data_IF_012485633124
#
_entry.id   IF_012485633124
#
_cell.length_a   1.000
_cell.length_b   1.000
_cell.length_c   1.000
_cell.angle_alpha   90.00
_cell.angle_beta   90.00
_cell.angle_gamma   90.00
#
_symmetry.space_group_name_H-M   'P 1'
#
loop_
_entity.id
_entity.type
_entity.pdbx_description
1 polymer ?
#
# COMPACT_ATOMS: atom_id res chain seq x y z
N UNK A 1 18.78 18.26 -42.58
CA UNK A 1 19.31 16.91 -42.56
C UNK A 1 18.33 16.20 -41.50
N UNK A 2 17.07 15.48 -41.86
CA UNK A 2 16.43 14.87 -40.92
C UNK A 2 16.84 13.78 -40.50
N UNK A 3 16.95 13.45 -39.14
CA UNK A 3 17.71 12.46 -38.00
C UNK A 3 17.21 11.48 -38.70
N UNK A 4 17.34 10.26 -39.49
CA UNK A 4 16.28 8.84 -39.43
C UNK A 4 16.04 8.11 -38.59
N UNK A 5 16.64 8.30 -37.12
CA UNK A 5 17.10 7.79 -35.93
C UNK A 5 15.65 7.62 -34.85
N UNK A 6 14.52 8.65 -35.04
CA UNK A 6 13.41 8.69 -34.07
C UNK A 6 13.07 7.09 -34.24
N UNK A 7 13.29 6.31 -33.80
CA UNK A 7 12.79 4.66 -33.65
C UNK A 7 11.32 5.25 -32.83
N UNK A 8 10.35 4.70 -33.61
CA UNK A 8 9.12 4.52 -33.53
C UNK A 8 8.64 4.10 -31.69
N UNK A 9 8.61 4.83 -31.01
CA UNK A 9 7.96 4.71 -29.84
C UNK A 9 7.12 3.77 -29.84
N UNK A 10 6.87 2.00 -28.89
CA UNK A 10 5.94 1.44 -29.16
C UNK A 10 5.47 1.33 -27.54
N UNK A 11 4.14 1.23 -27.36
CA UNK A 11 3.47 0.69 -25.53
C UNK A 11 3.12 -0.21 -25.91
N UNK A 12 3.75 -1.12 -24.74
CA UNK A 12 2.95 -2.78 -24.55
C UNK A 12 3.31 -3.17 -23.12
N UNK A 13 2.67 -4.25 -23.10
CA UNK A 13 2.91 -5.26 -21.54
C UNK A 13 4.14 -5.60 -21.69
N UNK A 14 4.46 -5.45 -20.33
CA UNK A 14 5.85 -6.46 -20.29
C UNK A 14 6.05 -7.26 -20.55
N UNK A 15 7.17 -7.85 -21.18
CA UNK A 15 7.16 -9.14 -21.16
C UNK A 15 8.50 -9.88 -20.27
N UNK A 16 9.15 -10.99 -20.51
CA UNK A 16 10.12 -11.63 -19.48
C UNK A 16 11.58 -11.36 -20.06
N UNK A 17 11.43 -11.29 -21.71
CA UNK A 17 12.46 -10.49 -22.02
C UNK A 17 13.02 -9.18 -21.77
N UNK A 18 12.06 -8.42 -21.04
CA UNK A 18 12.49 -7.21 -20.99
C UNK A 18 12.94 -6.50 -19.38
N UNK A 19 12.52 -8.28 -18.66
CA UNK A 19 13.01 -7.87 -17.65
C UNK A 19 14.36 -7.24 -16.93
N UNK A 20 16.20 -7.63 -17.62
CA UNK A 20 16.92 -7.62 -17.44
C UNK A 20 17.40 -5.48 -17.92
N UNK A 21 16.38 -5.32 -19.33
CA UNK A 21 16.48 -3.74 -19.43
C UNK A 21 15.81 -2.80 -18.17
N UNK A 22 14.80 -3.43 -18.09
CA UNK A 22 14.18 -2.81 -16.74
C UNK A 22 14.44 -2.76 -15.65
N UNK A 23 15.39 -3.89 -15.02
CA UNK A 23 16.65 -3.96 -13.81
C UNK A 23 17.33 -2.40 -14.11
N UNK A 24 17.84 -2.60 -14.92
CA UNK A 24 19.52 -1.56 -15.58
C UNK A 24 18.62 -0.20 -15.72
N UNK A 25 16.79 0.15 -15.86
CA UNK A 25 16.64 1.33 -15.89
C UNK A 25 16.23 1.78 -14.50
N UNK A 26 15.57 0.94 -13.44
CA UNK A 26 15.78 1.53 -12.21
C UNK A 26 16.69 1.34 -11.57
N UNK A 27 17.84 1.00 -11.45
CA UNK A 27 19.23 1.62 -11.17
C UNK A 27 19.75 2.69 -11.58
N UNK A 28 19.33 3.01 -12.79
CA UNK A 28 19.44 4.50 -13.65
C UNK A 28 18.50 5.32 -12.77
N UNK A 29 17.30 5.04 -12.54
CA UNK A 29 16.39 5.87 -12.10
C UNK A 29 16.75 6.38 -10.74
N UNK A 30 17.26 5.07 -9.79
CA UNK A 30 17.76 5.45 -8.37
C UNK A 30 16.33 4.84 -7.52
N UNK A 31 15.37 3.48 -8.41
CA UNK A 31 14.49 2.73 -8.04
C UNK A 31 15.47 1.62 -7.24
N UNK A 32 14.75 0.88 -6.18
CA UNK A 32 14.84 -0.29 -5.61
C UNK A 32 13.75 -1.34 -5.65
N UNK A 33 12.87 -1.88 -5.98
CA UNK A 33 11.46 -2.56 -6.20
C UNK A 33 12.49 -3.90 -5.83
N UNK A 34 11.16 -4.25 -5.18
CA UNK A 34 11.46 -5.89 -5.16
C UNK A 34 11.78 -6.72 -6.68
N UNK A 35 12.86 -6.96 -6.59
CA UNK A 35 13.22 -7.61 -8.08
C UNK A 35 13.66 -9.31 -8.08
N UNK A 36 13.99 -10.25 -7.14
CA UNK A 36 13.97 -11.15 -7.15
C UNK A 36 12.69 -11.81 -8.30
N UNK A 37 13.12 -12.89 -8.62
CA UNK A 37 12.03 -13.50 -9.47
C UNK A 37 10.61 -13.87 -9.23
N UNK A 38 10.79 -14.57 -8.09
CA UNK A 38 9.27 -14.88 -7.93
C UNK A 38 8.37 -13.67 -7.39
N UNK A 39 8.90 -12.29 -6.94
CA UNK A 39 8.39 -11.25 -6.85
C UNK A 39 7.68 -10.64 -8.15
N UNK A 40 8.66 -10.80 -8.98
CA UNK A 40 8.54 -9.88 -10.09
C UNK A 40 7.04 -10.84 -10.53
N UNK A 41 6.88 -12.12 -10.24
CA UNK A 41 6.59 -13.23 -11.26
C UNK A 41 5.01 -13.15 -10.16
N UNK A 42 5.47 -12.42 -9.18
CA UNK A 42 3.69 -12.26 -8.39
C UNK A 42 3.44 -11.29 -8.61
N UNK A 43 4.00 -9.69 -8.73
CA UNK A 43 4.20 -8.49 -9.01
C UNK A 43 3.61 -8.03 -10.02
N UNK A 44 3.99 -8.77 -11.23
CA UNK A 44 3.86 -8.16 -12.96
C UNK A 44 2.88 -9.57 -13.48
N UNK A 45 2.87 -10.12 -13.25
CA UNK A 45 1.97 -11.86 -13.96
C UNK A 45 1.72 -12.63 -13.37
N UNK A 46 0.92 -12.95 -12.04
CA UNK A 46 0.93 -13.72 -11.39
C UNK A 46 -1.10 -13.00 -11.87
N UNK A 47 -2.01 -13.99 -12.54
CA UNK A 47 -3.10 -14.00 -12.99
C UNK A 47 -4.01 -13.12 -11.40
N UNK A 48 -4.64 -12.37 -11.49
CA UNK A 48 -5.56 -11.72 -10.42
C UNK A 48 -6.99 -11.82 -11.12
N UNK A 49 -8.18 -12.73 -10.35
CA UNK A 49 -9.12 -13.19 -10.57
C UNK A 49 -10.26 -11.99 -11.06
N UNK A 50 -9.83 -10.64 -9.85
CA UNK A 50 -10.30 -9.21 -10.03
C UNK A 50 -9.93 -8.38 -10.80
N UNK A 51 -9.08 -8.89 -11.60
CA UNK A 51 -8.46 -7.65 -12.39
C UNK A 51 -7.51 -9.21 -14.23
N UNK A 52 -8.25 -9.19 -14.90
CA UNK A 52 -7.44 -9.99 -15.79
C UNK A 52 -6.48 -9.70 -16.82
N UNK A 53 -6.57 -8.16 -16.49
CA UNK A 53 -5.24 -6.99 -17.48
C UNK A 53 -3.93 -7.55 -17.01
N UNK A 54 -3.26 -7.27 -17.88
CA UNK A 54 -1.82 -6.98 -17.32
C UNK A 54 -1.28 -6.16 -16.45
N UNK A 55 -0.58 -5.58 -16.03
CA UNK A 55 -0.26 -5.15 -14.94
C UNK A 55 0.94 -4.37 -14.57
N UNK A 56 1.59 -5.11 -15.74
CA UNK A 56 3.25 -4.05 -16.17
C UNK A 56 3.25 -3.81 -17.56
N UNK A 57 3.42 -2.32 -18.14
CA UNK A 57 3.82 -2.02 -19.16
C UNK A 57 5.18 -1.38 -19.11
N UNK A 58 5.89 -1.31 -20.45
CA UNK A 58 6.91 -0.60 -20.99
C UNK A 58 6.26 0.35 -22.16
N UNK A 59 6.96 1.83 -22.11
CA UNK A 59 7.49 2.11 -23.18
C UNK A 59 8.62 2.07 -24.02
N UNK A 60 8.58 1.11 -25.23
CA UNK A 60 10.51 0.63 -26.12
C UNK A 60 10.23 1.19 -27.06
N UNK A 61 11.52 2.04 -27.59
CA UNK A 61 12.27 2.52 -28.92
C UNK A 61 12.90 1.22 -29.27
N UNK A 62 13.69 1.14 -30.45
CA UNK A 62 14.75 0.13 -31.57
C UNK A 62 15.80 -0.07 -30.26
N UNK A 63 15.91 0.10 -29.28
CA UNK A 63 17.21 -0.24 -28.56
C UNK A 63 16.32 -0.96 -27.25
N UNK A 64 14.91 -0.85 -26.86
CA UNK A 64 14.61 -1.85 -25.85
C UNK A 64 13.37 -0.82 -24.92
N UNK A 65 13.37 -1.23 -23.69
CA UNK A 65 12.11 -0.20 -22.81
C UNK A 65 13.20 1.13 -22.55
N UNK A 66 12.21 2.21 -22.30
CA UNK A 66 12.55 3.66 -22.04
C UNK A 66 11.87 4.14 -21.00
N UNK A 67 10.58 3.68 -20.47
CA UNK A 67 10.36 3.94 -19.24
C UNK A 67 9.50 2.50 -19.20
N UNK A 68 9.30 2.33 -17.69
CA UNK A 68 8.33 1.43 -17.30
C UNK A 68 7.44 2.22 -16.04
N UNK A 69 6.33 1.03 -16.02
CA UNK A 69 5.31 1.32 -14.92
C UNK A 69 4.65 -0.43 -14.96
N UNK A 70 4.39 0.01 -13.36
CA UNK A 70 3.55 -1.44 -12.77
C UNK A 70 2.43 -1.14 -12.59
N UNK A 71 1.46 -1.65 -11.86
CA UNK A 71 -0.10 -1.11 -11.53
C UNK A 71 -0.63 -2.39 -10.49
N UNK A 72 -1.11 -1.12 -9.69
CA UNK A 72 -2.10 -1.94 -8.42
C UNK A 72 -3.80 -1.09 -8.82
N UNK A 73 -4.50 -2.16 -9.91
CA UNK A 73 -5.71 -2.08 -9.81
C UNK A 73 -6.82 -2.28 -8.75
N UNK A 74 -7.76 -1.19 -8.92
CA UNK A 74 -9.18 -1.95 -7.77
C UNK A 74 -9.98 -1.14 -8.66
N UNK A 75 -11.36 -1.20 -7.77
CA UNK A 75 -12.39 -0.47 -8.28
C UNK A 75 -12.35 0.85 -7.12
N UNK A 76 -12.94 1.53 -7.54
CA UNK A 76 -13.14 3.09 -6.69
C UNK A 76 -14.43 3.12 -6.82
N UNK A 77 -15.31 3.27 -5.29
CA UNK A 77 -16.79 3.39 -5.43
C UNK A 77 -17.19 4.79 -4.18
N UNK A 78 -18.31 4.90 -4.95
CA UNK A 78 -18.62 6.26 -3.70
C UNK A 78 -19.89 6.42 -4.59
N UNK A 79 -21.13 6.67 -3.20
CA UNK A 79 -22.78 6.54 -3.76
C UNK A 79 -22.79 5.62 -4.42
N UNK A 80 -23.19 5.75 -5.78
CA UNK A 80 -23.84 5.14 -6.75
C UNK A 80 -22.60 4.82 -7.74
N UNK A 81 -21.66 5.62 -7.84
CA UNK A 81 -20.20 5.48 -8.88
C UNK A 81 -19.71 4.04 -8.26
N UNK A 82 -19.22 3.48 -9.56
CA UNK A 82 -18.24 2.52 -9.64
C UNK A 82 -17.33 2.97 -10.40
N UNK A 83 -16.05 2.97 -10.14
CA UNK A 83 -14.89 2.82 -10.89
C UNK A 83 -13.90 2.16 -10.87
N UNK A 84 -13.44 2.19 -12.51
CA UNK A 84 -11.74 1.31 -12.78
C UNK A 84 -10.70 2.44 -12.17
N UNK A 85 -9.78 2.28 -11.39
CA UNK A 85 -8.94 2.76 -10.49
C UNK A 85 -7.61 2.30 -10.56
N UNK A 86 -6.24 2.79 -11.01
CA UNK A 86 -4.74 2.19 -11.29
C UNK A 86 -4.24 3.16 -10.47
N UNK A 87 -3.49 2.64 -9.12
CA UNK A 87 -2.22 2.97 -8.60
C UNK A 87 -1.33 2.86 -9.72
N UNK A 88 -0.49 3.62 -10.02
CA UNK A 88 0.60 3.45 -10.69
C UNK A 88 1.96 3.07 -9.17
N UNK A 89 2.93 2.31 -9.91
CA UNK A 89 3.94 2.12 -8.56
C UNK A 89 4.68 1.56 -9.79
N UNK A 90 6.22 1.19 -9.25
CA UNK A 90 7.55 1.24 -10.12
C UNK A 90 7.83 2.08 -11.02
N UNK A 91 7.20 3.26 -11.23
CA UNK A 91 7.32 4.11 -12.35
C UNK A 91 8.82 4.87 -12.61
N UNK A 92 9.21 4.36 -13.64
CA UNK A 92 11.03 5.07 -13.88
C UNK A 92 10.73 5.38 -15.68
N UNK A 93 11.84 6.20 -15.84
CA UNK A 93 12.31 6.67 -17.21
C UNK A 93 13.44 6.52 -17.15
N UNK A 94 14.17 6.38 -18.25
CA UNK A 94 15.39 6.52 -18.67
C UNK A 94 16.40 7.69 -18.68
N UNK A 95 17.12 8.07 -17.77
CA UNK A 95 17.91 9.59 -17.85
C UNK A 95 17.80 10.14 -19.14
N UNK A 96 17.19 11.81 -19.02
CA UNK A 96 18.00 12.05 -20.73
C UNK A 96 16.94 11.88 -21.73
N UNK A 97 16.14 11.19 -21.42
CA UNK A 97 14.61 11.22 -22.66
C UNK A 97 13.85 11.45 -22.13
N UNK A 98 13.41 12.65 -22.68
CA UNK A 98 12.45 13.63 -21.40
C UNK A 98 11.28 13.06 -22.03
N UNK A 99 10.20 13.48 -21.35
CA UNK A 99 8.94 12.68 -21.27
C UNK A 99 8.44 11.22 -22.02
N UNK A 100 9.36 10.57 -21.70
CA UNK A 100 8.76 9.37 -21.75
C UNK A 100 8.39 8.46 -20.68
N UNK A 101 8.30 9.10 -19.16
CA UNK A 101 7.56 8.60 -18.58
C UNK A 101 6.29 8.78 -18.51
N UNK A 102 6.10 10.75 -18.97
CA UNK A 102 4.62 10.83 -18.66
C UNK A 102 3.75 10.43 -19.94
N UNK A 103 4.70 10.15 -21.42
CA UNK A 103 3.78 9.49 -22.74
C UNK A 103 3.44 8.14 -22.33
N UNK A 104 4.12 7.25 -21.02
CA UNK A 104 3.75 5.99 -20.37
C UNK A 104 2.30 5.76 -19.74
N UNK A 105 2.37 6.63 -18.90
CA UNK A 105 1.17 7.64 -17.88
C UNK A 105 0.20 7.54 -18.64
N UNK A 106 0.26 8.20 -20.27
CA UNK A 106 -0.97 8.76 -20.88
C UNK A 106 -1.52 7.09 -21.53
N UNK A 107 -0.27 6.60 -22.19
CA UNK A 107 -1.43 4.96 -22.20
C UNK A 107 -1.98 3.89 -21.26
N UNK A 108 -1.27 4.59 -19.87
CA UNK A 108 -1.98 3.42 -18.67
C UNK A 108 -3.53 3.96 -18.61
N UNK A 109 -3.37 5.61 -18.27
CA UNK A 109 -4.73 6.74 -18.17
C UNK A 109 -5.72 6.36 -19.27
N UNK A 110 -5.75 5.34 -20.65
CA UNK A 110 -6.56 4.98 -21.59
C UNK A 110 -7.40 3.35 -20.74
N UNK A 111 -6.36 3.16 -20.22
CA UNK A 111 -6.90 2.03 -19.44
C UNK A 111 -7.58 1.70 -17.67
N UNK A 112 -7.99 2.92 -17.92
CA UNK A 112 -8.84 3.30 -16.44
C UNK A 112 -9.48 4.52 -16.30
N UNK A 113 -10.72 4.72 -15.77
CA UNK A 113 -11.39 5.90 -15.81
C UNK A 113 -10.71 7.09 -14.25
N UNK A 114 -9.77 6.56 -13.60
CA UNK A 114 -8.71 7.40 -13.13
C UNK A 114 -7.37 6.56 -12.52
N UNK A 115 -6.41 7.34 -12.56
CA UNK A 115 -5.41 6.96 -12.09
C UNK A 115 -4.89 7.46 -10.44
N UNK A 116 -4.55 6.54 -9.60
CA UNK A 116 -4.22 7.46 -8.45
C UNK A 116 -2.76 7.55 -8.12
N UNK A 117 -2.15 8.09 -7.36
CA UNK A 117 -0.99 8.47 -7.11
C UNK A 117 -0.53 8.32 -5.78
N UNK A 118 -0.18 7.16 -4.69
CA UNK A 118 -0.06 7.96 -3.64
C UNK A 118 1.64 7.62 -3.31
N UNK A 119 2.01 9.05 -2.72
CA UNK A 119 3.48 9.16 -2.07
C UNK A 119 3.78 9.63 -3.68
N UNK A 120 5.02 9.04 -3.65
CA UNK A 120 6.22 9.58 -4.67
C UNK A 120 7.61 10.00 -4.28
N UNK A 121 8.49 10.11 -5.24
CA UNK A 121 9.96 10.26 -4.94
C UNK A 121 9.79 12.51 -5.04
N UNK A 122 10.33 13.56 -4.51
CA UNK A 122 10.30 14.48 -4.63
C UNK A 122 9.76 15.05 -6.69
N UNK A 123 10.60 14.81 -7.00
CA UNK A 123 10.68 14.66 -8.72
C UNK A 123 9.18 14.05 -9.31
N UNK A 124 8.44 13.00 -8.57
CA UNK A 124 7.15 12.64 -8.78
C UNK A 124 6.13 13.62 -8.60
N UNK A 125 6.06 13.91 -7.35
CA UNK A 125 5.07 15.12 -6.55
C UNK A 125 5.41 16.36 -7.51
N UNK A 126 6.32 16.89 -7.96
CA UNK A 126 6.46 17.86 -8.82
C UNK A 126 6.05 17.53 -10.01
N UNK A 127 5.90 16.44 -11.01
CA UNK A 127 5.38 16.67 -12.65
C UNK A 127 4.10 15.79 -12.12
N UNK A 128 3.77 15.47 -11.20
CA UNK A 128 1.93 14.92 -11.24
C UNK A 128 1.12 15.87 -11.33
N UNK A 129 1.25 17.46 -10.71
CA UNK A 129 0.17 18.62 -10.87
C UNK A 129 0.21 18.69 -12.06
N UNK A 130 1.42 19.03 -12.97
CA UNK A 130 1.89 19.30 -13.77
C UNK A 130 1.20 18.46 -15.48
N UNK A 131 0.72 16.90 -15.18
CA UNK A 131 0.27 16.48 -15.66
C UNK A 131 -1.41 15.68 -15.29
N UNK A 132 -1.79 16.62 -14.39
CA UNK A 132 -3.40 16.62 -14.06
C UNK A 132 -3.63 15.77 -12.95
N UNK A 133 -2.77 15.47 -12.44
CA UNK A 133 -3.16 14.74 -11.10
C UNK A 133 -3.97 16.37 -9.84
N UNK A 134 -4.53 15.59 -9.25
CA UNK A 134 -4.89 16.74 -8.50
C UNK A 134 -5.28 16.17 -7.24
N UNK A 135 -4.79 16.39 -5.53
CA UNK A 135 -4.81 16.38 -4.60
C UNK A 135 -6.33 15.85 -4.03
N UNK A 136 -6.30 14.26 -3.19
CA UNK A 136 -7.96 14.16 -2.61
C UNK A 136 -7.60 13.97 -1.10
N UNK A 137 -6.43 14.08 -0.48
CA UNK A 137 -5.73 13.86 1.02
C UNK A 137 -4.62 13.40 1.20
N UNK A 138 -4.79 13.04 2.34
CA UNK A 138 -3.21 12.64 3.01
C UNK A 138 -3.55 11.35 3.77
N UNK A 139 -2.74 9.87 3.28
CA UNK A 139 -2.68 9.18 4.51
C UNK A 139 -1.53 9.34 5.40
N UNK A 140 -2.02 9.33 6.50
CA UNK A 140 -1.16 9.52 8.22
C UNK A 140 -0.50 8.45 8.13
N UNK A 141 0.75 7.82 8.71
CA UNK A 141 1.67 7.26 8.96
C UNK A 141 1.21 7.06 10.89
N UNK A 142 0.88 6.32 10.89
CA UNK A 142 1.27 6.08 12.74
C UNK A 142 1.47 4.63 13.37
N UNK A 143 2.23 5.14 13.90
CA UNK A 143 3.52 3.71 15.12
C UNK A 143 2.93 3.42 16.13
N UNK A 144 3.10 2.41 16.05
CA UNK A 144 3.41 2.02 18.09
C UNK A 144 4.47 0.85 18.73
N UNK A 145 4.93 1.39 18.98
CA UNK A 145 6.26 0.34 19.06
C UNK A 145 5.68 -0.89 20.57
N UNK A 146 5.95 -1.54 19.68
CA UNK A 146 5.56 -3.11 20.96
C UNK A 146 7.11 -3.77 21.15
N UNK A 147 7.73 -3.79 21.10
CA UNK A 147 9.35 -4.34 22.08
C UNK A 147 10.71 -2.90 21.92
N UNK A 148 10.50 -1.68 22.65
CA UNK A 148 11.54 -1.17 22.47
C UNK A 148 12.85 -1.43 22.19
N UNK A 149 13.39 -2.62 23.29
CA UNK A 149 14.70 -2.85 23.16
C UNK A 149 14.91 -3.50 21.63
N UNK A 150 14.04 -3.89 20.56
CA UNK A 150 14.90 -4.73 19.56
C UNK A 150 14.76 -3.57 18.01
N UNK A 151 14.24 -2.13 19.09
CA UNK A 151 14.33 -0.83 17.77
C UNK A 151 16.23 -0.65 17.75
N UNK A 152 16.84 -1.70 18.46
CA UNK A 152 18.70 -1.32 18.38
C UNK A 152 19.09 -2.59 17.12
N UNK A 153 18.48 -3.55 17.11
CA UNK A 153 18.60 -4.89 15.82
C UNK A 153 18.66 -4.18 14.50
N UNK A 154 19.27 -3.93 14.03
CA UNK A 154 19.66 -3.38 12.52
C UNK A 154 20.09 -2.54 12.01
N UNK A 155 20.11 -1.10 12.86
CA UNK A 155 20.54 0.10 12.30
C UNK A 155 22.22 0.38 12.72
N UNK A 156 22.79 0.49 11.88
CA UNK A 156 24.59 0.96 12.08
C UNK A 156 24.35 2.87 12.37
N UNK A 157 23.57 2.95 13.61
CA UNK A 157 23.29 4.65 14.52
C UNK A 157 24.11 4.41 14.96
N UNK A 158 24.84 5.59 15.05
CA UNK A 158 25.64 5.46 16.89
C UNK A 158 24.79 5.44 17.79
N UNK A 159 25.34 5.03 18.67
CA UNK A 159 24.28 4.48 20.37
C UNK A 159 23.54 5.95 20.53
N UNK A 160 24.41 6.58 20.92
CA UNK A 160 23.79 8.45 21.53
C UNK A 160 22.96 8.62 20.66
N UNK A 161 22.74 8.65 19.07
CA UNK A 161 20.93 8.90 18.82
C UNK A 161 20.16 7.43 18.89
N UNK A 162 20.28 6.88 19.13
CA UNK A 162 19.57 5.62 19.25
C UNK A 162 19.13 6.01 20.67
N UNK A 163 19.02 6.11 22.05
CA UNK A 163 19.05 6.80 23.26
C UNK A 163 18.13 7.57 23.16
N UNK A 164 17.32 8.93 22.89
CA UNK A 164 15.99 9.53 22.30
C UNK A 164 15.41 8.74 22.68
N UNK A 165 15.42 7.84 20.91
CA UNK A 165 14.70 7.21 20.79
C UNK A 165 13.65 6.06 21.73
N UNK A 166 14.72 5.40 22.04
CA UNK A 166 14.31 4.23 22.88
C UNK A 166 13.75 4.89 24.35
N UNK A 167 14.68 5.93 24.74
CA UNK A 167 13.72 6.45 25.72
C UNK A 167 11.75 6.74 25.41
N UNK A 168 11.71 7.92 24.13
CA UNK A 168 10.60 7.81 23.51
C UNK A 168 9.69 6.56 23.78
N UNK A 169 10.08 5.28 23.51
CA UNK A 169 9.67 4.55 22.51
C UNK A 169 9.04 3.49 24.27
N UNK A 170 10.00 3.92 25.25
CA UNK A 170 9.50 3.13 26.55
C UNK A 170 8.62 3.94 27.49
N UNK A 171 8.43 5.29 27.19
CA UNK A 171 7.53 6.00 27.67
C UNK A 171 5.96 5.74 26.60
N UNK A 172 5.99 5.75 25.12
CA UNK A 172 4.60 5.11 24.46
C UNK A 172 4.82 4.24 25.13
N UNK A 173 5.41 2.95 25.49
CA UNK A 173 5.02 1.34 25.53
C UNK A 173 3.99 1.31 27.02
N UNK A 174 4.61 2.59 27.82
CA UNK A 174 4.10 2.68 29.21
C UNK A 174 2.63 3.13 29.09
N UNK A 175 2.88 4.25 28.89
CA UNK A 175 1.35 4.77 28.57
C UNK A 175 0.47 4.79 27.72
N UNK A 176 0.86 3.01 26.76
CA UNK A 176 -0.40 2.24 25.85
C UNK A 176 -0.88 1.82 26.46
N UNK A 177 -2.30 1.52 26.09
CA UNK A 177 -3.35 0.76 26.86
C UNK A 177 -2.81 -0.71 26.12
N UNK A 178 -3.53 -2.04 27.29
CA UNK A 178 -2.90 -3.43 27.09
C UNK A 178 -3.33 -4.26 26.94
N UNK A 179 -4.88 -3.58 27.11
CA UNK A 179 -6.12 -5.08 26.85
C UNK A 179 -7.18 -4.47 25.68
N UNK A 180 -7.65 -5.59 25.11
CA UNK A 180 -8.92 -6.05 24.25
C UNK A 180 -10.37 -6.26 25.50
N UNK A 181 -11.33 -6.20 24.91
CA UNK A 181 -12.64 -6.45 25.73
C UNK A 181 -12.77 -8.10 25.23
N UNK A 182 -12.63 -8.93 26.88
CA UNK A 182 -13.39 -10.35 26.62
C UNK A 182 -14.28 -10.78 25.23
N UNK A 183 -14.98 -10.03 24.72
CA UNK A 183 -16.37 -10.20 23.54
C UNK A 183 -15.72 -10.45 22.67
N UNK A 184 -14.10 -9.93 22.24
CA UNK A 184 -14.09 -9.89 20.98
C UNK A 184 -13.17 -11.09 20.67
N UNK A 185 -13.35 -11.81 19.94
CA UNK A 185 -12.09 -12.87 19.06
C UNK A 185 -11.75 -12.63 17.84
N UNK A 186 -10.44 -13.35 17.77
CA UNK A 186 -9.77 -13.33 16.64
C UNK A 186 -9.68 -14.38 16.08
N UNK A 187 -9.55 -14.52 14.57
CA UNK A 187 -9.35 -16.07 13.95
C UNK A 187 -8.64 -15.93 12.89
N UNK A 188 -7.47 -16.64 12.85
CA UNK A 188 -6.51 -16.39 12.07
C UNK A 188 -7.32 -17.29 10.19
N UNK A 189 -7.64 -16.81 9.03
CA UNK A 189 -8.19 -16.72 7.81
C UNK A 189 -7.36 -17.08 6.70
N UNK A 190 -7.25 -18.61 6.42
CA UNK A 190 -6.31 -19.55 5.56
C UNK A 190 -7.69 -19.88 4.22
N UNK A 191 -6.91 -20.31 3.19
CA UNK A 191 -7.52 -20.94 2.16
C UNK A 191 -9.10 -20.50 1.34
N UNK A 192 -9.75 -21.38 1.49
CA UNK A 192 -11.28 -21.16 1.22
C UNK A 192 -11.71 -20.07 2.45
N UNK A 193 -11.48 -20.53 3.65
CA UNK A 193 -12.09 -19.51 4.69
C UNK A 193 -12.00 -18.37 4.86
N UNK A 194 -11.37 -17.49 3.80
CA UNK A 194 -11.25 -16.28 2.84
C UNK A 194 -12.83 -16.04 2.65
N UNK A 195 -13.35 -16.63 2.33
CA UNK A 195 -14.76 -16.40 2.25
C UNK A 195 -15.84 -16.21 3.42
N UNK A 196 -15.34 -16.23 4.42
CA UNK A 196 -16.06 -15.60 5.47
C UNK A 196 -16.21 -14.32 5.99
N UNK A 197 -15.06 -13.48 5.27
CA UNK A 197 -14.81 -12.04 5.40
C UNK A 197 -15.49 -11.19 4.44
N UNK A 198 -16.31 -11.82 3.21
CA UNK A 198 -16.96 -11.76 2.22
C UNK A 198 -18.08 -10.44 2.83
N UNK A 199 -19.01 -10.70 3.83
CA UNK A 199 -19.95 -9.94 4.21
C UNK A 199 -19.66 -8.88 4.75
N UNK A 200 -18.03 -8.52 5.26
CA UNK A 200 -17.75 -7.55 6.23
C UNK A 200 -16.67 -6.58 5.08
N UNK A 201 -16.32 -7.23 3.68
CA UNK A 201 -15.89 -5.93 3.53
C UNK A 201 -16.09 -4.80 3.32
N UNK A 202 -15.47 -3.51 2.83
CA UNK A 202 -15.83 -2.11 2.71
C UNK A 202 -16.44 -2.05 2.04
N UNK A 203 -17.54 -1.47 2.25
CA UNK A 203 -18.65 -0.73 1.38
C UNK A 203 -18.23 0.93 1.01
N UNK A 204 -18.45 1.93 0.21
CA UNK A 204 -18.85 3.31 0.43
C UNK A 204 -19.84 3.83 0.96
N UNK A 205 -19.76 3.95 2.16
CA UNK A 205 -20.19 5.02 3.22
C UNK A 205 -20.53 6.62 2.12
N UNK A 206 -21.23 7.79 2.82
CA UNK A 206 -21.99 8.91 2.63
C UNK A 206 -21.10 9.94 2.83
N UNK A 207 -20.27 10.36 1.77
CA UNK A 207 -19.31 11.27 1.74
C UNK A 207 -17.93 10.30 1.29
N UNK A 208 -17.87 9.40 1.52
CA UNK A 208 -16.58 8.75 2.16
C UNK A 208 -16.38 7.67 0.53
N UNK A 209 -15.19 7.77 -0.75
CA UNK A 209 -14.83 7.09 -1.63
C UNK A 209 -14.11 5.86 -0.79
N UNK A 210 -13.95 4.24 -1.54
CA UNK A 210 -13.24 3.71 -1.19
C UNK A 210 -12.98 3.21 -1.94
N UNK A 211 -11.58 1.85 -1.77
CA UNK A 211 -10.97 1.31 -2.58
C UNK A 211 -11.59 0.02 -2.49
N UNK A 212 -12.59 -0.58 -3.51
CA UNK A 212 -13.21 -1.69 -3.04
C UNK A 212 -12.41 -2.98 -3.11
N UNK A 213 -12.70 -4.02 -1.75
CA UNK A 213 -12.27 -5.27 -1.42
C UNK A 213 -13.07 -6.64 -2.03
N UNK A 214 -11.87 -7.63 -2.50
CA UNK A 214 -12.48 -8.91 -3.29
C UNK A 214 -11.88 -9.82 -2.10
N UNK A 215 -12.03 -10.82 -2.12
CA UNK A 215 -11.77 -12.47 -1.52
C UNK A 215 -10.75 -12.78 -2.32
N UNK A 216 -11.46 -12.35 -3.81
CA UNK A 216 -9.85 -12.65 -4.47
C UNK A 216 -8.70 -11.96 -4.39
N UNK A 217 -8.79 -10.63 -4.26
CA UNK A 217 -7.60 -9.94 -3.90
C UNK A 217 -7.19 -9.98 -2.90
N UNK A 218 -7.64 -10.84 -1.62
CA UNK A 218 -6.82 -10.86 -0.84
C UNK A 218 -6.25 -12.83 -0.39
N UNK A 219 -7.00 -13.50 -1.62
CA UNK A 219 -6.04 -14.86 -1.72
C UNK A 219 -4.86 -14.48 -2.60
N UNK A 220 -5.17 -13.23 -3.50
CA UNK A 220 -3.61 -12.47 -4.69
C UNK A 220 -2.69 -12.21 -2.86
N UNK A 221 -3.28 -11.61 -2.37
CA UNK A 221 -2.38 -11.13 -1.05
C UNK A 221 -2.24 -11.61 -0.36
N UNK A 222 -2.17 -13.19 -0.23
CA UNK A 222 -2.01 -13.56 0.99
C UNK A 222 -1.24 -14.90 0.03
N UNK A 223 -0.85 -14.53 -0.92
CA UNK A 223 0.59 -15.46 -1.91
C UNK A 223 1.53 -14.43 -2.20
N UNK A 224 1.83 -13.52 -1.66
CA UNK A 224 2.93 -12.31 -1.39
C UNK A 224 4.28 -13.18 -1.18
N UNK A 225 4.95 -13.36 -1.65
CA UNK A 225 6.24 -14.26 -1.75
C UNK A 225 7.17 -12.93 -1.35
N UNK A 226 6.98 -11.74 -1.12
CA UNK A 226 8.00 -10.70 -0.78
C UNK A 226 7.91 -10.43 0.62
N UNK A 227 6.93 -10.70 1.30
CA UNK A 227 6.52 -10.66 2.82
C UNK A 227 5.75 -11.30 3.31
N UNK A 228 5.47 -12.22 4.90
CA UNK A 228 4.70 -13.12 4.93
C UNK A 228 3.49 -12.16 5.28
N UNK A 229 2.43 -12.60 5.26
CA UNK A 229 0.81 -12.20 4.78
C UNK A 229 0.08 -12.75 5.66
N UNK A 230 -0.73 -12.49 6.58
CA UNK A 230 -1.68 -12.79 7.78
C UNK A 230 -3.11 -12.35 7.85
N UNK A 231 -3.84 -13.04 7.38
CA UNK A 231 -5.19 -12.46 7.62
C UNK A 231 -6.22 -12.83 8.58
N UNK A 232 -6.62 -11.99 9.18
CA UNK A 232 -7.66 -12.45 10.69
C UNK A 232 -9.20 -11.81 10.44
N UNK A 233 -9.90 -12.37 10.79
CA UNK A 233 -10.85 -12.19 11.34
C UNK A 233 -11.35 -11.98 12.74
N UNK A 234 -12.31 -10.37 12.87
CA UNK A 234 -12.43 -10.20 14.20
C UNK A 234 -13.94 -10.95 14.25
N UNK A 235 -14.37 -11.49 15.19
CA UNK A 235 -15.56 -11.82 15.75
C UNK A 235 -16.19 -11.24 17.15
N UNK A 236 -17.41 -10.92 17.32
CA UNK A 236 -18.11 -10.51 17.97
C UNK A 236 -19.15 -11.27 18.31
N UNK A 237 -19.95 -11.96 19.52
CA UNK A 237 -20.68 -13.03 19.87
C UNK A 237 -20.29 -14.07 18.43
N UNK A 238 -19.52 -14.35 17.82
CA UNK A 238 -19.62 -15.70 17.11
C UNK A 238 -20.46 -14.62 15.15
N UNK A 239 -20.21 -13.74 15.54
CA UNK A 239 -20.01 -13.16 14.06
C UNK A 239 -18.94 -12.54 13.77
N UNK A 240 -18.77 -12.20 12.51
CA UNK A 240 -17.35 -11.59 12.10
C UNK A 240 -18.10 -10.41 11.53
N UNK A 241 -17.15 -9.25 12.26
CA UNK A 241 -17.38 -7.77 12.49
C UNK A 241 -16.57 -6.88 11.78
N UNK A 242 -15.20 -7.89 11.63
CA UNK A 242 -14.39 -6.96 10.67
C UNK A 242 -13.28 -7.92 10.75
N UNK A 243 -11.98 -7.62 10.09
CA UNK A 243 -10.99 -8.30 9.89
C UNK A 243 -9.63 -6.81 9.64
N UNK A 244 -8.73 -7.78 9.93
CA UNK A 244 -6.84 -7.20 9.63
C UNK A 244 -6.19 -7.73 9.31
N UNK A 245 -5.52 -7.39 7.99
CA UNK A 245 -4.20 -8.19 7.55
C UNK A 245 -2.98 -7.48 8.32
N UNK A 246 -1.99 -8.48 8.01
CA UNK A 246 -0.86 -8.24 8.76
C UNK A 246 -0.39 -8.72 7.80
N UNK A 247 1.49 -7.64 7.83
CA UNK A 247 2.41 -7.85 6.82
C UNK A 247 3.68 -7.78 7.82
N UNK A 248 4.50 -8.81 7.59
CA UNK A 248 5.48 -8.97 8.29
C UNK A 248 7.06 -8.84 7.77
N UNK A 249 7.73 -7.54 8.29
CA UNK A 249 8.99 -7.60 7.42
C UNK A 249 10.06 -7.00 9.12
N UNK A 250 11.29 -7.36 8.42
CA UNK A 250 12.07 -7.55 10.16
C UNK A 250 12.33 -6.22 10.60
N UNK A 251 11.85 -6.48 11.73
CA UNK A 251 11.60 -5.33 12.98
C UNK A 251 10.25 -4.68 12.83
N UNK A 252 9.62 -4.53 11.50
CA UNK A 252 8.52 -4.04 11.33
C UNK A 252 6.91 -5.17 11.51
N UNK A 253 5.89 -4.77 11.81
CA UNK A 253 4.78 -5.43 11.45
C UNK A 253 4.28 -4.20 10.95
N UNK A 254 3.30 -4.31 9.99
CA UNK A 254 2.25 -3.47 9.22
C UNK A 254 0.77 -4.35 9.01
N UNK A 255 -0.38 -3.15 9.60
CA UNK A 255 -1.38 -3.32 9.41
C UNK A 255 -1.64 -2.76 7.68
N UNK A 256 -1.33 -4.10 7.07
CA UNK A 256 -1.43 -3.70 5.70
C UNK A 256 -2.99 -3.15 4.86
N UNK A 257 -3.84 -3.78 5.66
CA UNK A 257 -5.34 -3.16 5.68
C UNK A 257 -6.18 -3.92 6.23
N UNK A 258 -7.27 -3.10 6.97
CA UNK A 258 -8.44 -3.28 7.84
C UNK A 258 -9.57 -2.73 7.83
N UNK A 259 -10.76 -2.93 8.62
CA UNK A 259 -11.98 -2.86 8.51
C UNK A 259 -12.69 -3.25 9.24
N UNK A 260 -13.49 -2.76 9.92
CA UNK A 260 -15.24 -3.07 10.93
C UNK A 260 -15.88 -2.48 9.95
N UNK A 261 -16.87 -3.29 10.40
CA UNK A 261 -18.41 -3.67 9.91
C UNK A 261 -18.80 -2.55 11.01
N UNK A 262 -18.65 -1.42 11.45
CA UNK A 262 -19.54 -0.75 12.66
C UNK A 262 -19.03 0.65 12.23
N UNK A 263 -20.14 1.79 12.65
CA UNK A 263 -19.45 3.63 13.11
C UNK A 263 -19.33 3.38 14.38
N UNK A 264 -19.14 2.30 15.65
CA UNK A 264 -19.05 2.72 17.08
C UNK A 264 -17.10 2.45 16.98
N UNK A 265 -16.63 3.70 17.61
CA UNK A 265 -15.35 4.09 17.53
C UNK A 265 -15.00 2.88 18.67
N UNK A 266 -15.32 2.63 19.69
CA UNK A 266 -15.61 1.28 20.64
C UNK A 266 -14.62 -0.20 19.71
N UNK A 267 -15.78 -0.43 18.81
CA UNK A 267 -15.88 -1.61 18.07
C UNK A 267 -14.47 -1.54 17.19
N UNK A 268 -14.06 -0.80 16.40
CA UNK A 268 -12.37 0.24 15.87
C UNK A 268 -11.78 -0.40 16.52
N UNK A 269 -11.63 0.54 17.93
CA UNK A 269 -10.57 0.30 18.78
C UNK A 269 -9.95 -1.11 19.34
N UNK A 270 -11.75 -2.01 19.08
CA UNK A 270 -11.18 -3.56 20.14
C UNK A 270 -10.82 -3.96 18.86
N UNK A 271 -10.87 -3.64 17.37
CA UNK A 271 -10.15 -4.27 16.35
C UNK A 271 -8.61 -3.98 15.98
N UNK A 272 -8.25 -2.84 16.37
CA UNK A 272 -7.04 -2.28 16.60
C UNK A 272 -5.90 -3.20 17.61
N UNK A 273 -6.87 -3.49 19.25
CA UNK A 273 -6.26 -3.76 19.96
C UNK A 273 -6.04 -5.35 20.07
N UNK A 274 -6.68 -6.27 19.41
CA UNK A 274 -6.77 -7.10 18.59
C UNK A 274 -5.54 -7.51 17.20
N UNK A 275 -5.32 -6.79 17.08
CA UNK A 275 -4.29 -6.50 15.65
C UNK A 275 -2.82 -6.10 16.58
N UNK A 276 -3.22 -5.46 17.30
CA UNK A 276 -1.69 -5.30 18.29
C UNK A 276 -1.10 -6.69 18.86
N UNK A 277 -2.37 -7.59 19.62
CA UNK A 277 -1.79 -9.08 19.96
C UNK A 277 -1.31 -9.69 19.49
N UNK A 278 -1.97 -9.70 17.98
CA UNK A 278 -1.12 -10.63 16.85
C UNK A 278 -0.14 -9.99 16.63
N UNK A 279 0.25 -8.91 16.32
CA UNK A 279 1.48 -8.35 15.92
C UNK A 279 2.74 -8.59 17.26
N UNK A 280 2.26 -8.60 18.29
CA UNK A 280 3.23 -9.05 19.49
C UNK A 280 3.89 -10.79 19.34
N UNK A 281 3.28 -11.91 18.50
CA UNK A 281 3.76 -12.99 18.46
C UNK A 281 4.58 -12.86 17.47
N UNK A 282 5.02 -12.44 16.47
CA UNK A 282 5.84 -11.82 15.29
C UNK A 282 7.09 -11.78 16.78
N UNK A 283 8.01 -12.47 16.76
CA UNK A 283 9.54 -12.66 16.73
C UNK A 283 10.77 -11.45 16.41
N UNK A 284 10.03 -11.44 15.63
CA UNK A 284 11.01 -10.16 14.94
C UNK A 284 10.37 -8.32 15.16
N UNK A 285 9.44 -8.50 15.46
CA UNK A 285 8.72 -6.85 15.71
C UNK A 285 9.35 -6.45 16.58
N UNK A 286 9.29 -5.20 16.19
CA UNK A 286 9.92 -3.83 17.52
C UNK A 286 8.68 -2.94 17.12
N UNK A 287 8.09 -2.54 16.30
CA UNK A 287 6.97 -1.71 16.03
C UNK A 287 5.66 -2.08 14.97
N UNK A 288 4.38 -1.53 15.29
CA UNK A 288 3.36 -2.19 14.65
C UNK A 288 3.33 -0.44 13.88
N UNK A 289 2.87 -0.40 12.33
CA UNK A 289 2.52 0.73 11.57
C UNK A 289 1.19 0.12 10.81
N UNK A 290 0.73 1.56 10.48
CA UNK A 290 -0.70 1.69 9.61
C UNK A 290 -0.41 2.90 8.69
N UNK A 291 -1.26 2.75 7.63
CA UNK A 291 -1.85 4.44 7.14
C UNK A 291 -3.13 4.49 7.61
N UNK A 292 -3.49 5.66 8.58
CA UNK A 292 -4.97 5.94 8.14
C UNK A 292 -5.31 7.44 7.42
N UNK A 293 -6.42 7.61 7.02
CA UNK A 293 -7.23 8.89 6.38
C UNK A 293 -8.83 9.32 6.73
N UNK A 294 -8.96 8.31 7.20
CA UNK A 294 -10.08 8.32 7.70
C UNK A 294 -10.38 8.43 9.63
N UNK A 295 -11.38 9.68 9.78
CA UNK A 295 -11.61 9.97 11.51
C UNK A 295 -11.29 8.89 12.33
N UNK A 296 -12.40 7.87 11.99
CA UNK A 296 -12.99 6.94 12.83
C UNK A 296 -11.51 5.71 13.16
N UNK A 297 -10.64 5.22 12.03
CA UNK A 297 -9.24 4.63 11.99
C UNK A 297 -8.62 5.46 12.94
N UNK A 298 -8.23 6.88 12.61
CA UNK A 298 -7.03 7.24 13.34
C UNK A 298 -7.88 7.84 14.67
N UNK A 299 -8.64 7.83 15.47
CA UNK A 299 -9.05 8.14 16.42
C UNK A 299 -9.09 6.49 17.29
N UNK A 300 -9.53 5.52 16.92
CA UNK A 300 -9.39 4.53 17.47
C UNK A 300 -7.77 3.85 17.67
N UNK A 301 -6.83 4.19 16.37
CA UNK A 301 -5.43 4.15 16.53
C UNK A 301 -4.82 4.90 17.61
N UNK A 302 -4.76 6.05 17.94
CA UNK A 302 -4.65 6.84 18.94
C UNK A 302 -5.34 7.03 20.61
N UNK A 303 -6.37 6.41 20.02
CA UNK A 303 -7.00 5.38 21.74
C UNK A 303 -6.19 4.57 21.98
N UNK A 304 -5.73 3.42 21.09
CA UNK A 304 -4.69 1.81 21.38
C UNK A 304 -3.18 2.76 21.44
N UNK A 305 -2.87 3.82 21.50
CA UNK A 305 -1.47 4.27 21.72
C UNK A 305 -0.62 4.30 20.42
N UNK A 306 -1.06 4.57 19.69
CA UNK A 306 -0.19 4.62 18.25
C UNK A 306 0.23 6.34 18.06
N UNK A 307 1.32 6.83 17.59
CA UNK A 307 1.52 8.28 17.35
C UNK A 307 1.44 8.30 15.98
N UNK A 308 0.87 9.45 15.88
CA UNK A 308 1.00 10.06 14.23
C UNK A 308 2.89 10.31 13.73
N UNK A 309 2.98 9.95 12.12
CA UNK A 309 4.53 10.05 12.33
C UNK A 309 4.89 10.75 11.12
N UNK A 310 4.44 10.48 9.86
CA UNK A 310 4.80 10.97 8.42
C UNK A 310 2.98 11.62 7.73
N UNK A 311 2.96 12.28 7.02
CA UNK A 311 2.18 12.21 5.96
C UNK A 311 2.47 11.96 4.37
N UNK A 312 1.57 11.27 4.10
CA UNK A 312 1.86 10.61 2.31
C UNK A 312 0.60 11.25 1.43
N UNK A 313 0.97 12.49 0.45
CA UNK A 313 -0.06 12.99 -0.56
C UNK A 313 -0.84 11.76 -1.16
N UNK A 314 -2.36 11.45 -1.47
CA UNK A 314 -2.92 10.71 -1.90
C UNK A 314 -3.62 12.05 -3.16
N UNK A 315 -2.95 11.57 -4.86
CA UNK A 315 -3.97 12.50 -5.88
C UNK A 315 -4.31 11.19 -6.73
N UNK A 316 -5.11 11.98 -7.39
CA UNK A 316 -6.04 11.07 -8.48
C UNK A 316 -5.72 12.14 -9.73
N UNK A 317 -6.12 11.41 -10.88
CA UNK A 317 -6.27 11.87 -11.93
C UNK A 317 -7.25 11.05 -12.72
N UNK A 318 -8.31 11.78 -12.92
CA UNK A 318 -9.55 11.18 -13.17
C UNK A 318 -9.30 11.75 -14.92
N UNK A 319 -10.05 10.32 -15.98
CA UNK A 319 -9.89 10.38 -17.37
C UNK A 319 -11.13 11.82 -17.87
N UNK A 320 -11.92 11.52 -17.22
CA UNK A 320 -12.99 12.84 -17.03
C UNK A 320 -13.56 13.61 -15.56
N UNK A 321 -13.65 14.81 -15.59
CA UNK A 321 -14.27 15.67 -14.57
C UNK A 321 -15.29 14.68 -13.43
N UNK A 322 -15.54 14.03 -13.97
CA UNK A 322 -17.25 13.26 -13.71
C UNK A 322 -16.39 12.17 -12.59
N UNK A 323 -15.50 12.00 -12.96
CA UNK A 323 -14.62 10.49 -12.34
C UNK A 323 -14.16 10.75 -11.58
N UNK A 324 -13.94 11.68 -10.73
CA UNK A 324 -13.18 12.66 -9.16
C UNK A 324 -13.98 12.05 -8.32
N UNK A 325 -13.58 11.02 -7.27
CA UNK A 325 -14.08 10.68 -6.15
C UNK A 325 -13.73 11.85 -5.42
N UNK A 326 -14.82 11.93 -4.23
CA UNK A 326 -14.71 12.57 -3.39
C UNK A 326 -14.10 12.27 -2.54
N UNK A 327 -13.23 13.32 -1.31
CA UNK A 327 -12.51 13.44 -0.38
C UNK A 327 -13.43 13.22 0.57
N UNK A 328 -12.83 12.80 1.89
CA UNK A 328 -11.58 11.83 1.44
C UNK A 328 -11.93 10.25 0.89
N UNK A 329 -10.88 10.06 -0.23
CA UNK A 329 -10.74 8.81 -0.56
C UNK A 329 -10.36 8.10 0.36
N UNK A 330 -10.96 7.22 0.72
CA UNK A 330 -10.39 6.07 2.02
C UNK A 330 -8.92 5.09 1.19
N UNK A 331 -7.95 5.30 2.18
CA UNK A 331 -6.59 4.66 1.50
C UNK A 331 -5.58 3.63 2.81
N UNK A 332 -5.14 2.61 2.43
CA UNK A 332 -4.38 1.82 3.21
C UNK A 332 -3.30 1.28 2.39
N UNK A 333 -2.22 0.52 3.42
CA UNK A 333 -1.02 0.26 2.42
C UNK A 333 -1.09 -0.96 1.89
N UNK A 334 -2.12 -1.67 1.59
CA UNK A 334 -2.74 -2.52 1.04
C UNK A 334 -2.98 -1.74 -0.81
N UNK A 335 -3.38 -0.53 -0.80
CA UNK A 335 -3.55 0.23 -1.92
C UNK A 335 -2.49 0.78 -2.95
N UNK A 336 -1.45 0.43 -2.16
CA UNK A 336 0.16 0.50 -2.92
C UNK A 336 0.82 -0.38 -2.29
N UNK A 337 2.20 -0.61 -2.74
CA UNK A 337 3.59 -1.04 -2.47
C UNK A 337 3.74 -1.04 -1.28
N UNK A 338 3.23 0.17 -0.14
CA UNK A 338 3.41 -0.23 0.82
C UNK A 338 3.49 -1.00 1.90
N UNK A 339 2.14 -1.84 1.35
CA UNK A 339 2.15 -3.04 2.21
C UNK A 339 3.16 -4.01 2.29
N UNK A 340 3.57 -3.88 1.50
CA UNK A 340 5.12 -5.46 0.58
C UNK A 340 6.00 -4.89 0.03
N UNK A 341 6.23 -3.37 0.15
CA UNK A 341 8.02 -3.49 -0.35
C UNK A 341 8.59 -3.47 0.75
N UNK A 342 9.85 -3.64 0.66
CA UNK A 342 10.94 -4.17 1.69
C UNK A 342 12.07 -4.03 1.23
N UNK A 343 13.09 -3.07 1.32
CA UNK A 343 14.24 -2.93 1.34
C UNK A 343 15.55 -3.19 2.46
N UNK A 344 15.46 -4.52 2.51
CA UNK A 344 16.13 -5.08 3.33
C UNK A 344 15.31 -4.98 4.89
N UNK A 345 15.99 -3.87 5.23
CA UNK A 345 15.16 -3.04 6.62
C UNK A 345 14.60 -1.93 6.60
N UNK A 346 13.38 -2.20 6.90
CA UNK A 346 12.81 -0.82 6.58
C UNK A 346 13.00 0.21 7.94
N UNK A 347 13.32 1.30 7.66
CA UNK A 347 13.36 2.28 8.90
C UNK A 347 12.42 2.36 9.64
N UNK A 348 12.70 2.29 11.10
CA UNK A 348 11.58 2.24 11.85
C UNK A 348 10.95 3.85 11.92
N UNK A 349 9.77 3.88 12.19
CA UNK A 349 8.80 5.10 12.66
C UNK A 349 9.08 5.48 13.67
N UNK A 350 9.07 4.64 15.47
CA UNK A 350 9.51 4.89 16.70
C UNK A 350 10.51 5.99 16.86
#
# INVERSE_FOLDING_TARGET
MNDPTISKRMFRPLTAADVPSVLGLFAEAGLSPNVAPQDLQWKYWQPRADWPGPRSFVLADGRGPIAHAALIPAWCAWGVHRIKMIHVIDWAARPGIVGAGVALLKHIGQQAQALLAIGGSAQTLQILPQIGFRPVGLATGYVRTLFPMRLFRGDAIAAWRLLPRVARSIAWTLGAPAARSADWQVRRVEGEQVNSIAAVLPVPARGMAVLERSVERFRYTLSCPVVPMTLFAVEKSGSVRGYFLLASTPGQVRIADCWMDSDEPADWRAMILCAVEQAKHDAQAAELVIWANDALLAQALLSCGFHARHQTPIQVRPAEAAWMPPAPLRVQMLDCDAAFLHEGHPGHWA
#
